data_IF_007632737541
#
_entry.id   IF_007632737541
#
_cell.length_a   1.000
_cell.length_b   1.000
_cell.length_c   1.000
_cell.angle_alpha   90.00
_cell.angle_beta   90.00
_cell.angle_gamma   90.00
#
_symmetry.space_group_name_H-M   'P 1'
#
loop_
_entity.id
_entity.type
_entity.pdbx_description
1 polymer ?
#
# COMPACT_ATOMS: atom_id res chain seq x y z
N UNK A 1 16.12 -10.89 -14.21
CA UNK A 1 16.18 -11.57 -13.25
C UNK A 1 16.42 -11.06 -11.69
N UNK A 2 15.14 -10.93 -11.33
CA UNK A 2 15.58 -10.25 -10.11
C UNK A 2 16.20 -11.28 -8.68
N UNK A 3 17.38 -10.60 -8.55
CA UNK A 3 18.17 -11.13 -7.60
C UNK A 3 17.29 -11.06 -6.13
N UNK A 4 16.54 -12.49 -6.19
CA UNK A 4 16.49 -13.17 -4.58
C UNK A 4 17.30 -13.01 -4.04
N UNK A 5 17.81 -11.50 -3.03
CA UNK A 5 18.81 -11.74 -2.32
C UNK A 5 17.99 -12.51 -0.83
N UNK A 6 19.09 -13.11 0.16
CA UNK A 6 18.03 -14.13 0.94
C UNK A 6 17.74 -13.41 2.21
N UNK A 7 16.77 -13.51 2.90
CA UNK A 7 16.45 -12.66 4.01
C UNK A 7 17.39 -12.30 4.60
N UNK A 8 17.94 -13.16 5.12
CA UNK A 8 19.56 -13.35 5.84
C UNK A 8 20.24 -12.02 6.04
N UNK A 9 20.78 -12.12 4.01
CA UNK A 9 21.45 -10.98 3.52
C UNK A 9 21.11 -9.50 4.24
N UNK A 10 19.19 -9.48 3.85
CA UNK A 10 19.03 -8.27 3.83
C UNK A 10 19.14 -7.94 5.32
N UNK A 11 18.80 -9.00 6.41
CA UNK A 11 18.83 -8.41 7.95
C UNK A 11 19.95 -8.06 8.24
N UNK A 12 21.09 -8.89 7.83
CA UNK A 12 22.67 -8.38 8.28
C UNK A 12 22.99 -7.73 7.64
N UNK A 13 22.46 -6.77 6.62
CA UNK A 13 22.55 -5.64 6.57
C UNK A 13 22.19 -4.52 6.84
N UNK A 14 20.80 -4.82 7.32
CA UNK A 14 20.31 -3.74 8.56
C UNK A 14 20.58 -3.57 9.36
N UNK A 15 21.18 -4.92 10.03
CA UNK A 15 21.45 -4.94 11.47
C UNK A 15 23.12 -3.99 11.43
N UNK A 16 23.72 -3.86 10.39
CA UNK A 16 25.37 -3.42 10.72
C UNK A 16 24.77 -1.86 10.68
N UNK A 17 23.83 -1.75 9.16
CA UNK A 17 23.26 -0.52 8.79
C UNK A 17 22.59 0.42 10.18
N UNK A 18 21.94 0.00 10.75
CA UNK A 18 21.11 0.55 12.02
C UNK A 18 21.51 0.50 13.43
N UNK A 19 22.40 -0.79 13.82
CA UNK A 19 23.07 -1.16 14.74
C UNK A 19 21.51 -1.60 15.75
N UNK A 20 20.58 -2.13 15.14
CA UNK A 20 19.51 -2.63 15.69
C UNK A 20 19.88 -4.13 15.56
N UNK A 21 18.90 -4.83 16.52
CA UNK A 21 19.03 -6.26 16.78
C UNK A 21 17.92 -6.69 15.59
N UNK A 22 18.19 -8.12 15.40
CA UNK A 22 17.18 -9.24 14.52
C UNK A 22 16.47 -9.42 14.73
N UNK A 23 15.65 -9.03 16.14
CA UNK A 23 14.08 -9.08 16.62
C UNK A 23 13.70 -7.92 16.61
N UNK A 24 13.92 -7.16 16.55
CA UNK A 24 13.46 -5.45 16.81
C UNK A 24 13.28 -5.28 15.27
N UNK A 25 14.36 -5.67 14.21
CA UNK A 25 14.15 -5.11 12.58
C UNK A 25 12.78 -6.39 12.18
N UNK A 26 12.82 -7.69 12.62
CA UNK A 26 11.66 -8.41 12.24
C UNK A 26 10.40 -7.58 12.45
N UNK A 27 10.10 -7.17 13.92
CA UNK A 27 8.98 -6.52 14.71
C UNK A 27 8.54 -5.42 13.70
N UNK A 28 9.75 -4.45 13.59
CA UNK A 28 9.11 -3.33 12.51
C UNK A 28 8.83 -3.85 11.05
N UNK A 29 9.23 -4.69 10.70
CA UNK A 29 9.25 -5.34 9.59
C UNK A 29 7.88 -6.12 9.15
N UNK A 30 7.37 -6.52 10.50
CA UNK A 30 6.22 -7.18 10.27
C UNK A 30 4.89 -6.17 10.72
N UNK A 31 5.42 -5.03 11.63
CA UNK A 31 4.63 -4.07 12.20
C UNK A 31 4.35 -3.22 10.14
N UNK A 32 4.81 -3.07 9.54
CA UNK A 32 4.85 -2.36 7.96
C UNK A 32 4.56 -2.70 7.64
N UNK A 33 4.30 -4.45 6.99
CA UNK A 33 3.47 -5.28 6.57
C UNK A 33 2.44 -5.47 6.98
N UNK A 34 1.63 -5.84 7.91
CA UNK A 34 0.34 -5.65 8.51
C UNK A 34 -0.31 -4.23 8.42
N UNK A 35 0.46 -3.09 8.74
CA UNK A 35 -0.24 -1.49 7.77
C UNK A 35 -0.42 -1.72 6.67
N UNK A 36 0.42 -2.07 5.60
CA UNK A 36 0.25 -1.79 4.34
C UNK A 36 -0.96 -2.89 4.11
N UNK A 37 -0.83 -4.25 4.20
CA UNK A 37 -1.88 -5.10 4.09
C UNK A 37 -3.63 -4.64 4.57
N UNK A 38 -3.36 -3.62 5.44
CA UNK A 38 -4.35 -3.16 5.87
C UNK A 38 -4.99 -2.32 4.99
N UNK A 39 -4.45 -1.10 4.81
CA UNK A 39 -4.47 -0.49 4.20
C UNK A 39 -4.69 -1.00 2.54
N UNK A 40 -4.43 -2.07 1.51
CA UNK A 40 -4.79 -2.13 0.73
C UNK A 40 -6.21 -2.70 0.92
N UNK A 41 -6.41 -3.34 1.94
CA UNK A 41 -7.94 -3.93 2.07
C UNK A 41 -8.77 -2.69 2.29
N UNK A 42 -8.66 -1.29 2.86
CA UNK A 42 -9.30 -0.67 3.21
C UNK A 42 -9.79 0.25 1.70
N UNK A 43 -8.54 -0.01 0.66
CA UNK A 43 -8.50 0.84 -0.45
C UNK A 43 -9.81 0.09 -1.33
N UNK A 44 -9.41 -1.36 -1.32
CA UNK A 44 -9.81 -2.17 -2.14
C UNK A 44 -11.72 -2.12 -1.91
N UNK A 45 -11.89 -2.38 -0.15
CA UNK A 45 -13.11 -2.07 0.69
C UNK A 45 -14.12 -0.81 -0.10
N UNK A 46 -13.23 0.40 -0.11
CA UNK A 46 -13.70 1.96 -0.97
C UNK A 46 -13.73 1.49 -2.67
N UNK A 47 -13.00 1.10 -3.19
CA UNK A 47 -13.40 1.03 -4.23
C UNK A 47 -14.32 0.24 -4.29
N UNK A 48 -14.97 -0.66 -3.94
CA UNK A 48 -16.37 -1.77 -4.10
C UNK A 48 -16.96 -0.89 -3.27
N UNK A 49 -17.23 0.03 -2.77
CA UNK A 49 -18.18 0.91 -2.25
C UNK A 49 -18.68 0.72 -1.22
N UNK A 50 -17.66 -0.20 -0.30
CA UNK A 50 -18.51 -0.75 1.23
C UNK A 50 -17.85 0.03 1.91
N UNK A 51 -17.50 0.69 1.84
CA UNK A 51 -16.67 1.38 2.99
C UNK A 51 -17.37 3.16 2.10
N UNK A 52 -16.94 3.83 3.24
CA UNK A 52 -17.27 5.81 2.64
C UNK A 52 -15.46 6.40 2.85
N UNK A 53 -16.01 7.42 1.94
CA UNK A 53 -14.57 7.97 1.79
C UNK A 53 -14.47 8.87 2.58
N UNK A 54 -15.12 9.26 3.73
CA UNK A 54 -14.55 9.53 5.06
C UNK A 54 -13.60 8.66 5.91
N UNK A 55 -14.65 7.48 5.98
CA UNK A 55 -13.95 6.68 6.61
C UNK A 55 -12.44 6.22 6.08
N UNK A 56 -12.29 6.48 5.13
CA UNK A 56 -10.94 5.67 4.30
C UNK A 56 -10.06 7.16 4.85
N UNK A 57 -10.34 8.49 4.64
CA UNK A 57 -9.97 9.39 5.26
C UNK A 57 -8.78 9.31 6.55
N UNK A 58 -10.01 8.99 7.41
CA UNK A 58 -9.90 8.87 8.56
C UNK A 58 -8.51 8.09 9.20
N UNK A 59 -8.27 6.80 8.54
CA UNK A 59 -7.74 5.77 8.45
C UNK A 59 -5.92 5.90 7.42
N UNK A 60 -6.28 6.92 6.57
CA UNK A 60 -4.92 6.53 5.45
C UNK A 60 -4.97 8.05 5.35
N UNK A 61 -5.21 8.91 5.69
CA UNK A 61 -5.29 10.16 5.73
C UNK A 61 -5.89 11.06 4.22
N UNK A 62 -5.97 12.58 4.29
CA UNK A 62 -6.63 13.31 3.06
C UNK A 62 -5.81 12.61 1.48
N UNK A 63 -4.74 13.35 1.69
CA UNK A 63 -3.89 13.03 0.58
C UNK A 63 -4.36 11.90 -0.02
N UNK A 64 -3.42 10.90 0.84
CA UNK A 64 -3.64 9.33 0.00
C UNK A 64 -5.10 9.18 -0.40
N UNK A 65 -6.15 9.61 0.04
CA UNK A 65 -7.67 9.45 -0.49
C UNK A 65 -7.76 10.14 -1.82
N UNK A 66 -7.45 11.43 -1.60
CA UNK A 66 -7.11 12.49 -3.20
C UNK A 66 -6.82 11.61 -4.04
N UNK A 67 -5.25 10.90 -3.76
CA UNK A 67 -4.55 10.45 -4.69
C UNK A 67 -5.58 9.03 -5.61
N UNK A 68 -5.98 8.27 -4.84
CA UNK A 68 -6.81 7.18 -4.84
C UNK A 68 -8.34 7.50 -6.01
N UNK A 69 -8.88 8.74 -5.22
CA UNK A 69 -9.98 9.29 -6.26
C UNK A 69 -9.61 9.81 -7.61
N UNK A 70 -8.34 10.00 -7.46
CA UNK A 70 -7.94 10.49 -9.12
C UNK A 70 -7.48 9.52 -9.81
N UNK A 71 -7.03 8.31 -9.54
CA UNK A 71 -6.41 7.26 -10.16
C UNK A 71 -7.96 6.14 -10.06
N UNK A 72 -8.86 6.20 -9.61
CA UNK A 72 -9.95 5.75 -9.72
C UNK A 72 -11.05 6.49 -10.80
N UNK A 73 -11.26 7.74 -10.37
CA UNK A 73 -11.60 8.84 -11.84
C UNK A 73 -11.26 8.76 -13.40
N UNK A 74 -10.04 8.44 -13.05
CA UNK A 74 -9.21 8.03 -14.49
C UNK A 74 -8.99 6.72 -15.09
N UNK A 75 -9.45 5.92 -14.24
CA UNK A 75 -9.43 4.52 -14.76
C UNK A 75 -11.25 4.01 -15.69
N UNK A 76 -12.12 4.93 -14.78
CA UNK A 76 -13.42 5.01 -15.03
C UNK A 76 -13.59 5.57 -16.28
N UNK A 77 -12.93 6.89 -16.88
CA UNK A 77 -12.74 7.46 -17.52
C UNK A 77 -12.60 6.72 -19.26
N UNK A 78 -11.10 6.01 -18.42
CA UNK A 78 -10.57 5.27 -19.29
C UNK A 78 -11.64 4.02 -20.12
N UNK A 79 -11.96 3.74 -18.87
CA UNK A 79 -13.43 2.09 -19.51
C UNK A 79 -14.70 2.97 -20.51
N UNK A 80 -15.10 4.05 -19.36
CA UNK A 80 -16.06 4.83 -20.58
C UNK A 80 -15.44 5.14 -22.07
N UNK A 81 -14.41 5.38 -21.84
CA UNK A 81 -13.94 6.02 -23.47
C UNK A 81 -13.79 4.65 -24.11
N UNK A 82 -13.13 3.57 -23.39
CA UNK A 82 -12.93 2.11 -24.41
C UNK A 82 -14.69 1.58 -24.71
N UNK A 83 -15.77 1.83 -24.35
CA UNK A 83 -17.17 1.49 -24.49
C UNK A 83 -17.25 2.20 -24.78
N UNK A 84 -17.12 3.51 -25.25
CA UNK A 84 -18.54 4.50 -26.36
C UNK A 84 -17.65 5.24 -27.63
N UNK A 85 -15.55 4.84 -27.70
CA UNK A 85 -15.38 4.66 -29.19
C UNK A 85 -15.00 6.36 -29.00
N UNK A 86 -15.29 7.22 -28.70
CA UNK A 86 -15.24 9.14 -28.71
C UNK A 86 -14.33 9.20 -27.39
#
# INVERSE_FOLDING_TARGET
>A
MSKQVSLAIEIDYLKKATGQDEQTIFARAFKKGIEELYKEEMVSLYLKSKITRKKLTDLIGVEAVEEIDYQKKAIESDIKWGMTGE
#
